data_IF_841222535901
#
_entry.id   IF_841222535901
#
_cell.length_a   1.000
_cell.length_b   1.000
_cell.length_c   1.000
_cell.angle_alpha   90.00
_cell.angle_beta   90.00
_cell.angle_gamma   90.00
#
_symmetry.space_group_name_H-M   'P 1'
#
loop_
_entity.id
_entity.type
_entity.pdbx_description
1 polymer ?
#
# COMPACT_ATOMS: atom_id res chain seq x y z
N UNK A 1 -4.05 -43.99 27.00
CA UNK A 1 -3.94 -42.78 27.76
C UNK A 1 -3.86 -41.76 26.30
N UNK A 2 -4.34 -40.26 26.85
CA UNK A 2 -4.65 -39.50 26.24
C UNK A 2 -3.35 -38.75 26.20
N UNK A 3 -2.80 -37.85 25.56
CA UNK A 3 -2.84 -35.99 24.82
C UNK A 3 -2.95 -36.05 23.81
N UNK A 4 -3.81 -35.78 23.15
CA UNK A 4 -3.79 -34.53 21.75
C UNK A 4 -3.79 -33.86 22.11
N UNK A 5 -2.77 -32.88 22.38
CA UNK A 5 -2.16 -31.84 22.38
C UNK A 5 -2.58 -30.77 21.14
N UNK A 6 -3.84 -30.23 21.20
CA UNK A 6 -4.01 -29.60 20.34
C UNK A 6 -3.15 -28.23 20.32
N UNK A 7 -2.40 -27.58 19.80
CA UNK A 7 -1.53 -26.32 19.70
C UNK A 7 -2.90 -25.10 19.65
N UNK A 8 -3.06 -24.33 20.38
CA UNK A 8 -4.33 -23.64 19.98
C UNK A 8 -3.21 -21.42 20.25
N UNK A 9 -3.15 -21.44 18.95
CA UNK A 9 -2.77 -20.11 18.65
C UNK A 9 -4.15 -18.97 19.09
N UNK A 10 -3.96 -17.90 20.13
CA UNK A 10 -4.82 -17.13 20.12
C UNK A 10 -3.52 -15.98 19.58
N UNK A 11 -4.96 -15.34 18.30
CA UNK A 11 -4.31 -14.15 17.91
C UNK A 11 -5.42 -13.03 17.56
N UNK A 12 -4.81 -11.67 18.69
CA UNK A 12 -5.87 -10.71 18.48
C UNK A 12 -5.71 -9.74 17.35
N UNK A 13 -5.55 -9.74 16.55
CA UNK A 13 -6.21 -8.27 15.61
C UNK A 13 -7.02 -7.33 15.84
N UNK A 14 -6.38 -6.20 16.04
CA UNK A 14 -7.50 -4.64 16.08
C UNK A 14 -7.33 -3.92 15.13
N UNK A 15 -8.07 -3.60 14.26
CA UNK A 15 -8.09 -3.18 12.90
C UNK A 15 -9.01 -2.14 12.84
N UNK A 16 -8.73 -0.72 12.91
CA UNK A 16 -9.04 0.76 13.15
C UNK A 16 -9.30 2.08 12.02
N UNK A 17 -10.87 1.56 10.99
CA UNK A 17 -10.64 1.99 10.28
C UNK A 17 -11.44 3.51 10.72
N UNK A 18 -10.54 4.86 10.24
CA UNK A 18 -10.68 5.92 10.90
C UNK A 18 -11.41 7.01 9.35
N UNK A 19 -12.70 7.21 9.05
CA UNK A 19 -13.28 8.29 7.98
C UNK A 19 -12.90 9.74 8.71
N UNK A 20 -12.19 10.67 8.61
CA UNK A 20 -12.41 11.77 9.38
C UNK A 20 -12.98 13.00 8.28
N UNK A 21 -14.36 13.25 8.88
CA UNK A 21 -14.88 14.45 8.43
C UNK A 21 -14.79 16.13 9.29
N UNK A 22 -14.35 16.98 8.94
CA UNK A 22 -14.19 18.03 9.80
C UNK A 22 -15.69 18.75 10.06
N UNK A 23 -15.94 18.98 11.24
CA UNK A 23 -17.02 19.92 11.69
C UNK A 23 -16.35 21.34 12.04
N UNK A 24 -17.27 22.34 11.14
CA UNK A 24 -16.97 23.74 12.00
C UNK A 24 -17.63 24.09 12.91
N UNK A 25 -16.99 24.96 14.09
CA UNK A 25 -17.46 25.64 15.38
C UNK A 25 -17.59 26.84 14.64
N UNK A 26 -18.77 27.46 15.20
CA UNK A 26 -19.38 29.03 14.89
C UNK A 26 -18.98 30.00 16.59
N UNK A 27 -18.52 30.99 16.29
CA UNK A 27 -18.63 32.14 17.42
C UNK A 27 -18.47 33.25 16.84
N UNK A 28 -19.31 34.29 17.52
CA UNK A 28 -19.38 35.83 16.46
C UNK A 28 -18.74 36.40 17.31
N UNK A 29 -18.30 37.84 16.18
CA UNK A 29 -17.65 38.78 17.26
C UNK A 29 -17.34 40.23 15.96
N UNK A 30 -18.06 41.33 16.22
CA UNK A 30 -17.83 43.03 15.95
C UNK A 30 -16.86 43.35 14.41
N UNK A 31 -17.23 44.55 13.87
CA UNK A 31 -17.55 45.09 12.42
C UNK A 31 -15.89 45.54 11.86
N UNK A 32 -15.33 45.95 12.65
CA UNK A 32 -13.61 45.34 12.18
C UNK A 32 -12.84 44.03 12.36
N UNK A 33 -13.51 43.54 13.44
CA UNK A 33 -12.69 41.83 13.49
C UNK A 33 -13.78 41.42 12.11
N UNK A 34 -15.22 41.81 11.63
CA UNK A 34 -15.52 41.15 10.26
C UNK A 34 -14.79 41.29 9.24
N UNK A 35 -13.49 42.26 8.87
CA UNK A 35 -13.36 42.44 7.67
C UNK A 35 -12.31 41.32 7.93
N UNK A 36 -11.05 41.74 8.80
CA UNK A 36 -10.30 40.65 8.94
C UNK A 36 -10.73 39.11 8.95
N UNK A 37 -11.58 38.89 9.77
CA UNK A 37 -12.55 37.80 9.52
C UNK A 37 -12.98 37.25 8.34
N UNK A 38 -13.45 37.99 7.49
CA UNK A 38 -13.88 37.81 6.47
C UNK A 38 -12.64 37.40 5.25
N UNK A 39 -11.71 38.39 5.36
CA UNK A 39 -10.89 37.67 4.81
C UNK A 39 -10.09 36.49 5.52
N UNK A 40 -9.64 36.53 5.89
CA UNK A 40 -9.51 35.30 6.73
C UNK A 40 -10.51 33.43 6.25
N UNK A 41 -11.38 34.08 6.24
CA UNK A 41 -12.75 33.02 6.15
C UNK A 41 -12.81 32.84 4.61
N UNK A 42 -12.40 34.26 3.65
CA UNK A 42 -12.30 33.40 2.14
C UNK A 42 -11.13 32.86 2.03
N UNK A 43 -10.28 33.17 2.71
CA UNK A 43 -8.55 32.22 2.24
C UNK A 43 -8.70 30.82 2.95
N UNK A 44 -9.68 30.59 4.00
CA UNK A 44 -10.10 29.34 4.21
C UNK A 44 -11.59 28.79 3.65
N UNK A 45 -12.19 29.51 2.68
CA UNK A 45 -13.09 28.76 1.65
C UNK A 45 -12.87 28.47 0.97
N UNK A 46 -11.36 29.38 0.44
CA UNK A 46 -10.65 28.98 -0.67
C UNK A 46 -9.76 27.76 -1.19
N UNK A 47 -9.16 27.79 0.05
CA UNK A 47 -8.42 26.37 0.62
C UNK A 47 -9.32 25.87 1.46
N UNK A 48 -10.37 25.78 1.50
CA UNK A 48 -11.69 24.36 1.80
C UNK A 48 -12.04 24.08 0.40
N UNK A 49 -12.41 25.17 -0.43
CA UNK A 49 -12.72 24.25 -1.93
C UNK A 49 -11.63 23.80 -2.94
N UNK A 50 -10.17 23.92 -2.57
CA UNK A 50 -9.08 23.93 -2.90
C UNK A 50 -9.05 22.68 -2.37
N UNK A 51 -9.06 22.09 -1.18
CA UNK A 51 -9.07 21.07 -0.32
C UNK A 51 -10.20 19.64 -0.92
N UNK A 52 -11.19 20.61 -0.80
CA UNK A 52 -12.33 19.76 -1.45
C UNK A 52 -12.08 19.30 -2.85
N UNK A 53 -11.58 20.20 -3.68
CA UNK A 53 -11.71 19.63 -4.75
C UNK A 53 -10.46 18.38 -4.87
N UNK A 54 -9.80 18.73 -4.14
CA UNK A 54 -8.44 17.87 -4.39
C UNK A 54 -8.74 16.18 -3.29
N UNK A 55 -9.71 16.57 -2.25
CA UNK A 55 -10.06 15.40 -1.38
C UNK A 55 -11.17 14.61 -2.24
N UNK A 56 -11.75 15.15 -3.20
CA UNK A 56 -12.63 14.44 -4.61
C UNK A 56 -11.94 13.72 -5.48
N UNK A 57 -10.72 13.91 -5.29
CA UNK A 57 -9.48 13.20 -6.40
C UNK A 57 -8.47 12.45 -5.65
N UNK A 58 -8.19 12.74 -4.62
CA UNK A 58 -7.65 12.04 -3.40
C UNK A 58 -7.98 10.87 -2.10
N UNK A 59 -7.74 9.60 -2.03
CA UNK A 59 -8.07 8.77 -1.43
C UNK A 59 -6.85 8.80 -0.39
N UNK A 60 -7.24 8.84 1.16
CA UNK A 60 -6.25 8.39 2.13
C UNK A 60 -6.57 6.93 2.70
N UNK A 61 -6.20 6.00 2.68
CA UNK A 61 -5.96 4.91 3.48
C UNK A 61 -4.81 4.88 4.39
N UNK A 62 -5.11 3.90 5.72
CA UNK A 62 -4.31 4.01 6.70
C UNK A 62 -5.06 2.07 7.34
N UNK A 63 -3.33 2.15 7.79
CA UNK A 63 -3.88 0.72 8.70
C UNK A 63 -2.68 0.61 9.71
N UNK A 64 -3.27 0.34 11.48
CA UNK A 64 -2.36 -0.18 12.19
C UNK A 64 -2.49 -1.54 13.03
N UNK A 65 -1.43 -1.98 13.00
CA UNK A 65 -1.48 -3.51 13.09
C UNK A 65 -0.87 -3.81 14.16
N UNK A 66 -1.24 -4.17 15.94
CA UNK A 66 -0.81 -4.97 17.10
C UNK A 66 -0.74 -5.95 16.90
N UNK A 67 0.22 -6.80 17.03
CA UNK A 67 0.09 -8.17 17.41
C UNK A 67 0.33 -8.99 18.65
N UNK A 68 -0.20 -9.43 19.31
CA UNK A 68 0.68 -11.08 20.40
C UNK A 68 0.25 -12.24 20.02
N UNK A 69 1.41 -12.66 20.50
CA UNK A 69 2.35 -14.31 19.83
C UNK A 69 2.56 -14.79 20.91
N UNK A 70 2.12 -16.44 20.89
CA UNK A 70 2.54 -17.30 22.24
C UNK A 70 2.25 -18.26 21.39
N UNK A 71 4.19 -18.87 22.29
CA UNK A 71 4.44 -20.18 21.72
C UNK A 71 5.22 -21.05 22.20
N UNK A 72 5.68 -21.86 21.69
CA UNK A 72 6.83 -23.30 22.28
C UNK A 72 8.35 -22.91 21.41
N UNK A 73 9.18 -22.39 20.93
CA UNK A 73 10.44 -22.13 20.67
C UNK A 73 10.44 -24.21 19.96
N UNK A 74 11.21 -24.52 18.89
CA UNK A 74 11.92 -25.44 18.78
C UNK A 74 12.57 -26.19 19.37
N UNK A 75 13.44 -25.58 20.58
CA UNK A 75 14.67 -25.78 21.66
C UNK A 75 13.56 -26.00 23.19
N UNK A 76 11.92 -26.06 23.18
CA UNK A 76 11.31 -26.28 24.08
C UNK A 76 11.44 -24.95 25.14
N UNK A 77 11.40 -23.86 25.49
CA UNK A 77 11.78 -22.79 25.56
C UNK A 77 10.31 -21.94 25.17
N UNK A 78 9.70 -21.50 26.12
CA UNK A 78 8.13 -20.80 25.79
C UNK A 78 8.17 -19.32 25.29
N UNK A 79 7.43 -18.69 24.44
CA UNK A 79 7.96 -17.54 24.18
C UNK A 79 6.38 -16.64 23.71
N UNK A 80 6.83 -15.16 24.02
CA UNK A 80 5.47 -14.63 24.16
C UNK A 80 5.45 -13.16 23.47
N UNK A 81 5.14 -12.38 22.80
CA UNK A 81 5.80 -11.12 22.47
C UNK A 81 3.96 -10.18 22.21
N UNK A 82 4.12 -8.93 22.32
CA UNK A 82 3.61 -7.93 21.58
C UNK A 82 4.45 -7.13 20.77
N UNK A 83 4.11 -6.72 19.81
CA UNK A 83 4.69 -5.96 18.41
C UNK A 83 3.65 -4.93 17.93
N UNK A 84 3.89 -3.91 17.44
CA UNK A 84 3.12 -2.71 16.72
C UNK A 84 3.28 -3.49 14.97
N UNK A 85 3.07 -4.70 15.00
CA UNK A 85 3.43 -5.22 13.49
C UNK A 85 3.60 -4.37 12.11
N UNK A 86 2.17 -3.41 12.27
CA UNK A 86 2.47 -2.78 10.88
C UNK A 86 1.96 -1.77 11.43
N UNK A 87 2.31 -0.20 10.16
CA UNK A 87 1.46 1.01 10.24
C UNK A 87 1.60 1.26 8.64
N UNK A 88 0.35 1.83 8.41
CA UNK A 88 0.66 2.07 6.92
C UNK A 88 -0.22 3.32 6.64
N UNK A 89 0.49 3.61 5.55
CA UNK A 89 -0.35 5.12 5.13
C UNK A 89 -0.30 5.02 3.33
N UNK A 90 -1.31 4.91 3.01
CA UNK A 90 -1.88 4.89 1.61
C UNK A 90 -2.30 6.13 0.94
N UNK A 91 -1.92 6.84 0.12
CA UNK A 91 -2.40 8.22 -1.24
C UNK A 91 -2.86 7.27 -2.35
N UNK A 92 -4.04 7.46 -2.61
CA UNK A 92 -4.01 7.64 -3.96
C UNK A 92 -4.62 9.26 -5.16
N UNK A 93 -4.28 9.35 -5.87
CA UNK A 93 -4.12 10.58 -6.44
C UNK A 93 -4.88 10.38 -8.32
N UNK A 94 -5.92 10.93 -8.34
CA UNK A 94 -6.42 10.87 -9.64
C UNK A 94 -6.29 12.40 -10.20
N UNK A 95 -4.92 12.54 -11.06
CA UNK A 95 -4.06 13.56 -11.22
C UNK A 95 -5.06 14.38 -12.84
N UNK A 96 -5.27 13.19 -13.24
CA UNK A 96 -5.94 13.36 -15.32
C UNK A 96 -6.87 12.03 -15.02
N UNK A 97 -7.97 12.24 -16.10
CA UNK A 97 -8.47 11.27 -16.50
C UNK A 97 -7.91 9.96 -17.06
N UNK A 98 -6.52 9.99 -16.91
CA UNK A 98 -6.22 8.87 -17.56
C UNK A 98 -4.62 8.69 -16.61
N UNK A 99 -4.91 9.64 -15.94
CA UNK A 99 -3.45 9.67 -15.05
C UNK A 99 -3.48 9.51 -13.45
N UNK A 100 -2.66 8.50 -12.83
CA UNK A 100 -2.83 8.17 -11.46
C UNK A 100 -1.86 8.19 -10.56
N UNK A 101 -1.56 8.16 -9.73
CA UNK A 101 -0.95 8.55 -9.03
C UNK A 101 -1.00 7.59 -7.85
N UNK A 102 0.06 6.87 -7.13
CA UNK A 102 -0.55 5.82 -6.10
C UNK A 102 1.35 5.67 -5.22
N UNK A 103 0.76 6.04 -3.67
CA UNK A 103 2.03 6.13 -2.40
C UNK A 103 1.86 5.56 -1.55
N UNK A 104 2.28 4.50 -1.10
CA UNK A 104 1.90 3.64 0.18
C UNK A 104 3.54 3.74 0.98
N UNK A 105 3.58 4.11 2.20
CA UNK A 105 4.55 4.52 3.50
C UNK A 105 4.00 3.12 4.15
N UNK A 106 4.97 2.51 4.90
CA UNK A 106 5.37 1.54 5.74
C UNK A 106 6.18 1.32 7.12
N UNK A 107 5.73 1.18 8.07
CA UNK A 107 6.89 0.83 9.41
C UNK A 107 5.82 -0.54 10.19
N UNK A 108 7.32 -0.79 10.30
CA UNK A 108 7.15 -2.42 11.51
C UNK A 108 8.02 -1.59 12.27
N UNK A 109 7.64 -2.66 13.29
CA UNK A 109 8.93 -2.61 14.44
C UNK A 109 9.94 -3.68 13.84
N UNK A 110 11.17 -3.23 14.45
CA UNK A 110 12.40 -3.71 14.31
C UNK A 110 12.87 -4.38 12.63
N UNK A 111 12.04 -3.83 11.65
CA UNK A 111 12.22 -3.87 10.09
C UNK A 111 12.19 -2.70 9.34
N UNK A 112 11.10 -2.08 9.33
CA UNK A 112 11.40 -0.99 8.47
C UNK A 112 11.40 0.31 9.03
N UNK A 113 12.68 0.73 10.07
CA UNK A 113 13.17 1.65 10.77
C UNK A 113 14.26 2.35 10.27
N UNK A 114 14.07 3.82 10.01
CA UNK A 114 12.67 4.42 9.45
C UNK A 114 12.05 4.64 8.65
N UNK A 115 10.77 5.10 8.87
CA UNK A 115 10.14 4.54 7.87
C UNK A 115 9.80 4.60 5.96
N UNK A 116 9.58 3.49 5.53
CA UNK A 116 10.35 3.14 4.56
C UNK A 116 8.71 3.67 2.98
N UNK A 117 9.31 4.18 2.04
CA UNK A 117 8.35 4.01 0.77
C UNK A 117 8.12 2.61 0.28
N UNK A 118 6.79 2.44 0.88
CA UNK A 118 6.74 0.64 0.18
C UNK A 118 6.48 0.63 -1.25
N UNK A 119 5.12 1.04 -1.87
CA UNK A 119 4.90 1.85 -2.99
C UNK A 119 5.19 2.99 -3.67
N UNK A 120 5.32 3.55 -4.95
CA UNK A 120 5.09 4.63 -5.48
C UNK A 120 5.45 4.44 -6.84
N UNK A 121 3.93 4.68 -7.63
CA UNK A 121 3.68 4.57 -8.57
C UNK A 121 2.65 5.98 -9.78
N UNK A 122 3.54 5.90 -10.71
CA UNK A 122 2.42 6.48 -12.05
C UNK A 122 1.77 5.63 -12.43
N UNK A 123 0.72 5.51 -13.06
CA UNK A 123 -0.97 4.90 -13.72
C UNK A 123 -0.94 5.86 -15.09
N UNK A 124 -0.66 5.53 -15.63
CA UNK A 124 -1.64 5.78 -17.53
C UNK A 124 -2.22 5.27 -18.15
N UNK A 125 -3.48 5.06 -18.25
CA UNK A 125 -4.73 4.66 -18.67
C UNK A 125 -5.76 4.48 -17.59
N UNK A 126 -7.03 4.12 -18.42
CA UNK A 126 -8.17 3.87 -17.77
C UNK A 126 -9.20 2.42 -18.42
N UNK A 127 -8.81 1.66 -17.62
CA UNK A 127 -9.65 0.22 -18.60
C UNK A 127 -10.97 0.36 -18.19
N UNK A 128 -11.95 1.38 -17.93
CA UNK A 128 -13.30 1.33 -18.21
C UNK A 128 -13.47 2.20 -19.66
N UNK A 129 -12.35 2.70 -19.74
CA UNK A 129 -12.45 3.15 -21.68
C UNK A 129 -11.62 2.42 -22.39
N UNK A 130 -10.25 2.09 -22.31
CA UNK A 130 -9.51 1.54 -22.73
C UNK A 130 -8.49 0.30 -22.44
N UNK A 131 -8.58 -0.65 -23.31
CA UNK A 131 -8.22 -2.18 -21.90
C UNK A 131 -6.85 -1.87 -21.24
N UNK A 132 -5.80 -0.94 -22.26
CA UNK A 132 -4.80 -1.30 -21.84
C UNK A 132 -4.11 -0.21 -21.10
N UNK A 133 -3.28 -0.75 -20.05
CA UNK A 133 -3.07 0.74 -19.07
C UNK A 133 -1.20 0.22 -18.93
N UNK A 134 -0.41 1.47 -18.72
CA UNK A 134 0.80 1.51 -18.12
C UNK A 134 1.07 1.90 -16.80
N UNK A 135 1.69 1.14 -15.99
CA UNK A 135 2.51 1.82 -14.57
C UNK A 135 4.05 1.48 -14.66
N UNK A 136 4.61 2.51 -14.01
CA UNK A 136 5.64 2.70 -13.45
C UNK A 136 6.62 3.60 -12.12
N UNK A 137 7.18 2.67 -11.58
CA UNK A 137 7.79 3.27 -10.13
C UNK A 137 7.99 1.88 -9.62
N UNK A 138 8.32 2.36 -7.98
CA UNK A 138 8.55 1.46 -7.05
C UNK A 138 7.30 0.89 -6.87
N UNK A 139 7.10 -0.60 -7.24
CA UNK A 139 5.68 -1.92 -7.36
C UNK A 139 6.17 -3.17 -7.03
N UNK A 140 5.51 -3.74 -6.27
CA UNK A 140 5.23 -5.13 -6.38
C UNK A 140 4.94 -5.96 -7.72
N UNK A 141 6.12 -6.37 -8.73
CA UNK A 141 6.17 -6.99 -9.64
C UNK A 141 4.63 -7.90 -9.25
N UNK A 142 3.80 -8.60 -10.57
CA UNK A 142 3.04 -9.40 -9.93
C UNK A 142 3.42 -10.54 -10.77
N UNK A 143 4.40 -11.70 -10.03
CA UNK A 143 4.71 -12.73 -9.92
C UNK A 143 4.12 -13.52 -8.62
N UNK A 144 3.53 -14.77 -9.10
CA UNK A 144 2.47 -15.25 -7.94
C UNK A 144 0.86 -15.10 -7.42
N UNK A 145 0.46 -15.66 -7.08
CA UNK A 145 -0.59 -15.58 -5.88
C UNK A 145 -0.66 -16.05 -4.82
N UNK A 146 -0.60 -15.13 -3.83
CA UNK A 146 -0.27 -15.45 -2.57
C UNK A 146 -1.37 -15.32 -1.14
N UNK A 147 -2.18 -15.67 -1.76
CA UNK A 147 -3.57 -14.80 -1.35
C UNK A 147 -3.70 -16.15 -0.09
N UNK A 148 -3.86 -15.64 1.42
CA UNK A 148 -3.96 -16.35 2.40
C UNK A 148 -5.48 -15.91 3.34
N UNK A 149 -6.09 -16.80 4.48
CA UNK A 149 -7.28 -16.15 4.82
C UNK A 149 -5.83 -16.64 6.64
N UNK A 150 -4.85 -16.50 6.58
CA UNK A 150 -4.01 -16.82 7.40
C UNK A 150 -3.58 -15.53 7.73
N UNK A 151 -3.03 -14.73 9.05
CA UNK A 151 -3.21 -13.74 10.21
C UNK A 151 -1.34 -13.64 9.88
N UNK A 152 -0.77 -14.82 9.46
CA UNK A 152 1.09 -14.60 9.20
C UNK A 152 0.97 -14.90 7.50
N UNK A 153 2.11 -14.30 7.04
CA UNK A 153 2.21 -14.42 5.51
C UNK A 153 2.66 -16.15 5.24
N UNK A 154 1.90 -16.23 4.17
CA UNK A 154 2.76 -17.83 3.71
C UNK A 154 4.54 -17.35 3.67
N UNK A 155 5.03 -18.46 4.19
CA UNK A 155 6.67 -18.86 3.79
C UNK A 155 6.59 -18.66 1.85
N UNK A 156 5.76 -18.76 1.28
CA UNK A 156 5.92 -18.50 0.24
C UNK A 156 6.05 -16.49 -0.82
N UNK A 157 4.94 -15.97 -0.18
CA UNK A 157 5.26 -14.82 -0.26
C UNK A 157 6.52 -14.23 0.25
N UNK A 158 6.82 -14.12 1.71
CA UNK A 158 8.03 -14.17 2.21
C UNK A 158 9.70 -14.34 1.20
N UNK A 159 9.75 -15.11 0.65
CA UNK A 159 10.53 -15.60 -0.72
C UNK A 159 10.07 -15.10 -1.71
N UNK A 160 9.14 -15.09 -2.45
CA UNK A 160 8.69 -15.27 -3.52
C UNK A 160 8.27 -14.04 -3.68
N UNK A 161 8.06 -12.85 -3.21
CA UNK A 161 7.73 -11.11 -3.54
C UNK A 161 8.75 -10.75 -3.94
N UNK A 162 8.40 -9.57 -4.80
CA UNK A 162 9.87 -8.47 -5.31
C UNK A 162 9.24 -7.26 -5.72
N UNK A 163 9.70 -6.77 -4.53
CA UNK A 163 9.71 -5.24 -4.81
C UNK A 163 10.36 -4.39 -5.89
N UNK A 164 10.48 -3.78 -6.71
CA UNK A 164 11.43 -3.26 -7.18
C UNK A 164 11.00 -2.03 -8.02
N UNK A 165 11.98 -1.25 -8.33
CA UNK A 165 11.38 -0.12 -9.77
C UNK A 165 11.38 -0.45 -10.73
N UNK A 166 9.76 -0.21 -11.40
CA UNK A 166 9.54 -1.38 -12.25
C UNK A 166 9.04 -0.82 -13.78
N UNK A 167 8.76 -1.10 -14.40
CA UNK A 167 7.96 -1.00 -15.74
C UNK A 167 7.08 -2.16 -15.85
N UNK A 168 5.66 -1.49 -16.15
CA UNK A 168 4.52 -2.54 -16.42
C UNK A 168 3.68 -2.28 -17.66
N UNK A 169 3.36 -3.04 -18.33
CA UNK A 169 2.09 -2.71 -19.51
C UNK A 169 1.18 -3.96 -18.94
N UNK A 170 -0.37 -3.68 -18.96
CA UNK A 170 -1.22 -4.78 -18.21
C UNK A 170 -2.67 -4.20 -19.31
N UNK A 171 -3.93 -5.18 -19.22
CA UNK A 171 -4.84 -5.02 -19.41
C UNK A 171 -5.64 -5.90 -18.81
N UNK A 172 -6.75 -5.21 -18.92
CA UNK A 172 -8.08 -5.58 -18.42
C UNK A 172 -9.40 -5.32 -19.16
N UNK A 173 -9.96 -6.71 -19.67
CA UNK A 173 -11.26 -6.75 -20.30
C UNK A 173 -12.11 -7.92 -19.83
N UNK A 174 -13.28 -7.21 -19.52
CA UNK A 174 -14.36 -9.11 -19.02
C UNK A 174 -14.05 -9.81 -18.44
N UNK A 175 -13.06 -9.47 -17.49
CA UNK A 175 -12.44 -10.27 -15.98
C UNK A 175 -11.35 -10.92 -16.69
N UNK A 176 -10.99 -10.86 -17.88
CA UNK A 176 -9.56 -11.22 -18.35
C UNK A 176 -8.68 -10.07 -18.01
N UNK A 177 -7.31 -10.67 -17.14
CA UNK A 177 -6.25 -9.46 -16.71
C UNK A 177 -4.73 -9.97 -17.27
N UNK A 178 -4.23 -9.13 -17.40
CA UNK A 178 -2.64 -9.59 -17.36
C UNK A 178 -1.80 -8.43 -17.58
N UNK A 179 -0.51 -8.97 -17.88
CA UNK A 179 0.70 -7.87 -17.72
C UNK A 179 2.25 -8.28 -18.15
N UNK A 180 3.17 -7.62 -18.62
CA UNK A 180 4.14 -8.01 -18.48
C UNK A 180 5.00 -6.68 -18.05
N UNK A 181 6.01 -7.30 -17.54
CA UNK A 181 6.76 -6.02 -16.39
C UNK A 181 8.35 -6.29 -16.90
N UNK A 182 8.81 -5.54 -16.58
CA UNK A 182 10.47 -5.68 -16.66
C UNK A 182 11.15 -4.47 -15.75
N UNK A 183 12.40 -4.82 -14.83
CA UNK A 183 12.88 -4.34 -13.89
C UNK A 183 14.02 -4.77 -13.48
N UNK A 184 15.21 -3.78 -12.81
CA UNK A 184 16.33 -3.67 -12.47
C UNK A 184 16.49 -4.56 -11.15
N UNK A 185 16.92 -5.80 -11.35
CA UNK A 185 16.79 -6.30 -10.22
C UNK A 185 18.52 -6.55 -9.75
N UNK A 186 18.81 -6.51 -8.55
CA UNK A 186 20.39 -6.33 -8.15
C UNK A 186 21.20 -7.83 -7.87
N UNK A 187 20.55 -8.59 -9.06
CA UNK A 187 20.95 -10.38 -8.94
C UNK A 187 22.08 -10.21 -9.57
N UNK A 188 22.63 -9.33 -10.34
CA UNK A 188 24.22 -9.04 -11.14
C UNK A 188 25.04 -8.33 -10.62
N UNK A 189 24.57 -7.85 -9.87
CA UNK A 189 26.11 -6.84 -8.80
C UNK A 189 27.21 -7.16 -7.93
N UNK A 190 27.72 -7.96 -8.86
CA UNK A 190 28.87 -8.23 -8.45
C UNK A 190 29.97 -7.73 -7.77
N UNK A 191 30.76 -7.79 -6.61
CA UNK A 191 31.29 -7.35 -5.36
C UNK A 191 32.86 -6.47 -6.03
N UNK A 192 32.81 -6.39 -7.19
CA UNK A 192 33.75 -5.79 -8.53
C UNK A 192 33.61 -4.16 -8.47
N UNK A 193 34.68 -3.43 -7.59
CA UNK A 193 34.05 -2.07 -7.55
C UNK A 193 34.19 -1.41 -9.22
N UNK A 194 35.36 -2.10 -9.77
CA UNK A 194 35.01 -1.78 -11.42
C UNK A 194 33.65 -1.78 -12.54
N UNK A 195 32.83 -3.00 -12.24
CA UNK A 195 31.75 -3.38 -12.25
C UNK A 195 30.73 -2.64 -12.51
N UNK A 196 30.13 -1.94 -14.08
CA UNK A 196 28.96 -1.32 -13.89
C UNK A 196 28.14 -1.35 -14.08
N UNK A 197 27.58 -2.71 -14.56
CA UNK A 197 26.18 -3.48 -15.08
C UNK A 197 24.88 -3.34 -14.39
N UNK A 198 24.56 -1.92 -14.32
CA UNK A 198 23.32 -1.63 -13.48
C UNK A 198 22.33 -1.44 -15.06
N UNK A 199 22.18 -2.74 -15.55
CA UNK A 199 20.92 -3.01 -16.44
C UNK A 199 19.85 -3.96 -16.31
N UNK A 200 18.41 -2.98 -16.59
CA UNK A 200 17.36 -3.53 -16.68
C UNK A 200 17.45 -5.41 -16.92
N UNK A 201 17.55 -6.27 -16.40
CA UNK A 201 17.54 -7.83 -17.12
C UNK A 201 16.60 -8.92 -16.67
N UNK A 202 15.95 -8.19 -15.69
CA UNK A 202 15.02 -9.10 -15.15
C UNK A 202 13.16 -8.70 -15.62
N UNK A 203 12.53 -9.90 -16.43
CA UNK A 203 11.36 -9.11 -16.52
C UNK A 203 10.46 -10.58 -16.40
N UNK A 204 9.16 -10.02 -16.38
CA UNK A 204 8.01 -11.66 -16.00
C UNK A 204 6.66 -11.14 -16.82
N UNK A 205 5.68 -11.96 -16.77
CA UNK A 205 4.48 -11.77 -17.07
C UNK A 205 3.30 -12.37 -16.40
N UNK A 206 1.91 -12.33 -15.86
CA UNK A 206 0.82 -12.69 -16.13
C UNK A 206 -0.14 -12.79 -16.97
N UNK A 207 -1.46 -13.67 -16.04
CA UNK A 207 -2.52 -13.80 -17.01
C UNK A 207 -3.73 -14.16 -15.95
N UNK A 208 -4.94 -13.85 -15.64
CA UNK A 208 -5.91 -13.88 -15.27
C UNK A 208 -7.10 -14.00 -15.33
N UNK A 209 -8.25 -14.70 -14.26
CA UNK A 209 -9.54 -14.48 -15.07
C UNK A 209 -10.44 -15.00 -13.85
N UNK A 210 -11.17 -13.80 -13.96
CA UNK A 210 -12.10 -13.31 -12.53
C UNK A 210 -13.94 -14.32 -13.15
N UNK A 211 -14.18 -14.49 -12.55
CA UNK A 211 -15.40 -15.31 -12.78
C UNK A 211 -16.24 -15.02 -11.70
N UNK A 212 -17.23 -14.54 -11.84
CA UNK A 212 -18.45 -14.51 -10.78
C UNK A 212 -19.54 -15.39 -11.48
N UNK A 213 -19.85 -15.78 -10.15
CA UNK A 213 -21.14 -16.96 -10.84
C UNK A 213 -21.79 -16.89 -9.31
N UNK A 214 -23.33 -16.78 -10.01
CA UNK A 214 -24.80 -16.34 -9.51
C UNK A 214 -24.79 -17.08 -8.22
#
# INVERSE_FOLDING_TARGET
MQFLNKSVVFILTIVLIFILVPRPALSEMSDHGLEKEVKALKEKVEKLGVLERLGERVGLSALVEVEASAGNGFNGVDESDIVLATVELGLDAEIAEYVKAHLQFLWEEDDTEPIDMDEGTVTVGNTERFPVYFTAGKMYVPFGAFETNMIQDPLTLEIGETNQSAIQVGFEVSGLCGSIYAFNGNIDEKEDPDDKDNEIKCFGANIGYAFEGD
#
